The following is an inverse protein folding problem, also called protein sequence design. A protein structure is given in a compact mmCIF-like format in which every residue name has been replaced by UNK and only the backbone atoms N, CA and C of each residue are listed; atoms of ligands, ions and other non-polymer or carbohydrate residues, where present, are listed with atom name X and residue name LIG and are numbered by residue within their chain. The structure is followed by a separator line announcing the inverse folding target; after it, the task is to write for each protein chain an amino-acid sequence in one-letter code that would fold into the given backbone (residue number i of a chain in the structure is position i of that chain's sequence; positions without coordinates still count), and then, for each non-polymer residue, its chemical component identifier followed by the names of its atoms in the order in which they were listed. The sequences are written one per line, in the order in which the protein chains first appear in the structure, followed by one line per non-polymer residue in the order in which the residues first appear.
data_IF_663445369457
#
_entry.id   IF_663445369457
#
_cell.length_a   1.000
_cell.length_b   1.000
_cell.length_c   1.000
_cell.angle_alpha   90.00
_cell.angle_beta   90.00
_cell.angle_gamma   90.00
#
_symmetry.space_group_name_H-M   'P 1'
#
loop_
_entity.id
_entity.type
_entity.pdbx_description
1 polymer ?
#
# COMPACT_ATOMS: atom_id res chain seq x y z
N UNK A 1 13.99 -8.49 -7.82
CA UNK A 1 13.07 -7.96 -8.76
C UNK A 1 12.10 -8.31 -8.08
N UNK A 2 10.92 -7.06 -8.32
CA UNK A 2 9.65 -7.14 -7.73
C UNK A 2 8.51 -8.07 -8.32
N UNK A 3 8.38 -9.40 -7.89
CA UNK A 3 7.15 -10.12 -8.94
C UNK A 3 5.95 -8.99 -9.00
N UNK A 4 5.60 -9.08 -9.63
CA UNK A 4 4.39 -7.83 -9.79
C UNK A 4 3.08 -9.24 -9.71
N UNK A 5 2.10 -9.34 -8.36
CA UNK A 5 1.39 -9.96 -8.30
C UNK A 5 0.09 -9.87 -9.26
N UNK A 6 -0.36 -11.31 -9.84
CA UNK A 6 -1.70 -11.36 -10.64
C UNK A 6 -2.95 -11.46 -10.42
N UNK A 7 -3.37 -9.86 -10.25
CA UNK A 7 -4.98 -9.31 -9.69
C UNK A 7 -5.69 -10.36 -10.10
N UNK A 8 -6.90 -10.64 -9.51
CA UNK A 8 -8.19 -10.92 -9.67
C UNK A 8 -8.76 -10.00 -11.10
N UNK A 9 -9.69 -10.90 -11.53
CA UNK A 9 -10.52 -9.48 -12.33
C UNK A 9 -11.40 -8.70 -11.43
N UNK A 10 -12.20 -9.08 -10.26
CA UNK A 10 -12.46 -8.10 -9.82
C UNK A 10 -11.92 -7.10 -8.92
N UNK A 11 -10.68 -7.89 -8.37
CA UNK A 11 -9.46 -6.66 -7.51
C UNK A 11 -9.14 -6.09 -8.93
N UNK A 12 -9.16 -6.31 -10.22
CA UNK A 12 -8.16 -5.16 -11.27
C UNK A 12 -9.45 -4.61 -11.37
N UNK A 13 -11.09 -4.44 -11.53
CA UNK A 13 -11.84 -4.28 -11.76
C UNK A 13 -12.50 -3.01 -11.14
N UNK A 14 -11.77 -3.21 -9.24
CA UNK A 14 -11.69 -2.23 -8.39
C UNK A 14 -11.03 -1.64 -8.12
N UNK A 15 -9.25 -1.92 -8.45
CA UNK A 15 -8.17 -0.84 -8.57
C UNK A 15 -8.41 0.16 -9.43
N UNK A 16 -8.72 -0.35 -11.18
CA UNK A 16 -9.15 0.87 -12.22
C UNK A 16 -9.93 1.90 -11.64
N UNK A 17 -11.25 1.40 -11.10
CA UNK A 17 -12.49 2.73 -10.46
C UNK A 17 -11.35 3.21 -9.43
N UNK A 18 -10.71 3.25 -8.66
CA UNK A 18 -10.07 4.09 -7.40
C UNK A 18 -9.04 4.86 -8.19
N UNK A 19 -8.43 4.06 -9.30
CA UNK A 19 -7.47 4.59 -10.66
C UNK A 19 -7.98 5.86 -11.11
N UNK A 20 -9.24 5.55 -11.53
CA UNK A 20 -9.98 6.63 -12.19
C UNK A 20 -10.49 8.18 -11.08
N UNK A 21 -10.82 7.59 -9.87
CA UNK A 21 -11.41 8.42 -9.24
C UNK A 21 -10.05 9.50 -8.49
N UNK A 22 -8.95 8.56 -8.57
CA UNK A 22 -7.76 9.50 -8.10
C UNK A 22 -7.13 9.74 -9.07
N UNK A 23 -7.76 10.14 -10.52
CA UNK A 23 -7.01 10.25 -12.02
C UNK A 23 -5.26 10.18 -11.75
N UNK A 24 -5.03 9.11 -11.93
CA UNK A 24 -4.24 7.90 -11.85
C UNK A 24 -3.88 6.63 -12.26
N UNK A 25 -2.47 6.14 -12.90
CA UNK A 25 -2.49 4.97 -13.34
C UNK A 25 -2.33 3.86 -12.22
N UNK A 26 -2.95 2.68 -12.62
CA UNK A 26 -3.48 1.69 -11.79
C UNK A 26 -2.19 1.14 -10.90
N UNK A 27 -0.57 1.44 -11.66
CA UNK A 27 0.18 0.95 -11.08
C UNK A 27 0.76 1.60 -9.88
N UNK A 28 0.91 3.42 -9.81
CA UNK A 28 0.79 4.46 -9.20
C UNK A 28 -0.77 4.17 -8.15
N UNK A 29 -1.65 3.82 -8.66
CA UNK A 29 -2.53 3.51 -7.32
C UNK A 29 -2.69 2.89 -6.55
N UNK A 30 -2.25 1.44 -7.25
CA UNK A 30 -1.89 0.02 -5.98
C UNK A 30 -0.48 0.57 -5.28
N UNK A 31 0.52 1.15 -5.50
CA UNK A 31 1.96 1.73 -4.85
C UNK A 31 1.31 2.85 -4.02
N UNK A 32 0.47 3.59 -3.60
CA UNK A 32 -0.51 4.18 -2.87
C UNK A 32 -1.14 3.63 -1.70
N UNK A 33 -2.13 2.90 -2.58
CA UNK A 33 -3.25 1.79 -1.71
C UNK A 33 -2.11 1.11 -0.82
N UNK A 34 -0.92 0.56 -1.05
CA UNK A 34 0.05 -0.44 -0.12
C UNK A 34 0.58 0.75 0.52
N UNK A 35 1.01 1.87 0.50
CA UNK A 35 1.41 3.00 1.72
C UNK A 35 0.45 3.38 2.07
N UNK A 36 -0.76 3.37 2.25
CA UNK A 36 -1.95 3.96 2.91
C UNK A 36 -2.29 2.82 4.27
N UNK A 37 -2.14 1.11 3.30
CA UNK A 37 -2.21 0.10 4.13
C UNK A 37 -1.08 0.01 5.30
N UNK A 38 0.12 0.41 4.86
CA UNK A 38 1.27 0.52 5.98
C UNK A 38 0.80 1.67 7.03
N UNK A 39 0.38 2.77 6.93
CA UNK A 39 -0.14 3.46 7.70
C UNK A 39 -1.38 3.05 8.38
N UNK A 40 -2.79 1.89 8.20
CA UNK A 40 -3.46 2.02 8.67
C UNK A 40 -3.25 0.69 9.29
N UNK A 41 -2.73 -0.42 9.13
CA UNK A 41 -2.52 -1.86 9.50
C UNK A 41 -1.88 -1.91 10.98
N UNK A 42 -2.23 -2.85 12.27
CA UNK A 42 -1.47 -3.23 13.01
C UNK A 42 0.22 -4.18 12.59
N UNK A 43 1.18 -2.91 13.02
CA UNK A 43 2.55 -3.21 12.12
C UNK A 43 2.94 -4.31 13.31
N UNK A 44 2.73 -4.46 15.06
CA UNK A 44 2.80 -5.60 15.71
C UNK A 44 2.64 -6.43 15.04
N UNK A 45 0.94 -6.84 14.56
CA UNK A 45 0.23 -8.70 14.04
C UNK A 45 1.31 -8.87 12.90
N UNK A 46 1.31 -7.52 11.95
CA UNK A 46 2.42 -8.25 10.79
C UNK A 46 3.59 -8.41 11.12
N UNK A 47 3.87 -8.04 12.07
CA UNK A 47 5.36 -8.09 12.28
C UNK A 47 5.71 -9.17 13.00
N UNK A 48 4.54 -9.87 13.74
CA UNK A 48 4.98 -10.99 14.83
C UNK A 48 4.50 -12.20 13.50
N UNK A 49 3.89 -11.97 12.38
CA UNK A 49 3.66 -13.01 10.86
C UNK A 49 4.51 -12.95 10.25
N UNK A 50 5.80 -12.20 10.13
CA UNK A 50 6.53 -11.67 8.83
C UNK A 50 7.47 -13.20 9.02
N UNK A 51 7.75 -13.70 7.67
CA UNK A 51 8.74 -15.02 7.29
C UNK A 51 10.04 -14.66 6.90
N UNK A 52 10.20 -13.16 6.66
CA UNK A 52 11.40 -12.90 6.28
C UNK A 52 12.40 -11.61 7.04
N UNK A 53 12.64 -11.49 7.94
CA UNK A 53 13.26 -10.94 9.34
C UNK A 53 14.31 -10.21 8.73
N UNK A 54 14.97 -10.53 7.48
CA UNK A 54 16.54 -10.30 7.41
C UNK A 54 16.22 -8.91 6.37
N UNK A 55 14.89 -8.42 6.28
CA UNK A 55 14.22 -7.32 5.86
C UNK A 55 13.58 -6.04 6.26
N UNK A 56 13.12 -6.69 7.75
CA UNK A 56 12.68 -5.77 8.71
C UNK A 56 13.55 -4.46 9.13
N UNK A 57 14.80 -4.60 8.97
CA UNK A 57 15.58 -3.46 9.20
C UNK A 57 15.38 -2.10 8.12
N UNK A 58 14.66 -2.67 7.24
CA UNK A 58 14.29 -1.61 6.00
C UNK A 58 12.90 -1.62 5.61
N UNK A 59 11.83 -2.49 6.34
CA UNK A 59 10.41 -2.46 6.12
C UNK A 59 9.83 -1.17 6.65
N UNK A 60 8.83 -1.06 5.69
CA UNK A 60 8.06 -0.14 6.35
C UNK A 60 6.91 0.04 7.31
N UNK A 61 7.19 -0.90 8.15
CA UNK A 61 6.27 -0.95 9.29
C UNK A 61 7.21 -0.70 10.77
N UNK A 62 8.03 -0.16 10.67
CA UNK A 62 9.22 0.01 11.63
C UNK A 62 9.09 1.23 11.92
N UNK A 63 9.00 1.94 13.38
CA UNK A 63 8.90 2.75 13.80
C UNK A 63 9.54 3.69 13.47
N UNK A 64 9.81 4.41 13.12
CA UNK A 64 10.83 6.02 12.63
C UNK A 64 10.66 6.15 11.33
N UNK A 65 9.97 5.18 10.38
CA UNK A 65 9.80 5.74 9.17
C UNK A 65 8.65 6.40 8.56
N UNK A 66 7.89 7.11 9.10
CA UNK A 66 6.75 7.44 9.09
C UNK A 66 6.19 9.34 8.20
N UNK A 67 8.30 9.16 7.52
CA UNK A 67 7.78 10.73 6.76
C UNK A 67 7.04 10.49 5.44
N UNK A 68 6.58 9.65 5.12
CA UNK A 68 5.56 9.26 3.59
C UNK A 68 4.25 9.26 4.39
N UNK A 69 3.27 9.62 4.83
CA UNK A 69 2.06 9.61 5.34
C UNK A 69 1.24 10.07 4.40
N UNK A 70 0.94 9.54 3.23
CA UNK A 70 -0.42 9.81 2.20
C UNK A 70 -1.36 10.03 2.72
N UNK A 71 -2.13 11.10 3.26
CA UNK A 71 -3.48 11.24 3.23
C UNK A 71 -4.21 10.72 2.04
N UNK A 72 -5.13 9.61 1.87
CA UNK A 72 -5.72 9.52 0.44
C UNK A 72 -7.08 10.20 0.74
N UNK A 73 -7.56 10.15 2.17
CA UNK A 73 -8.36 11.36 2.64
C UNK A 73 -8.33 12.62 1.74
N UNK A 74 -6.96 13.19 1.15
CA UNK A 74 -7.12 14.20 0.60
C UNK A 74 -6.96 14.54 -0.52
N UNK A 75 -7.16 13.40 -1.44
CA UNK A 75 -7.24 13.47 -2.45
C UNK A 75 -8.51 13.07 -3.51
N UNK A 76 -9.30 12.58 -2.51
CA UNK A 76 -10.54 12.63 -2.41
C UNK A 76 -11.52 13.40 -2.42
N UNK A 77 -10.97 14.92 -2.34
CA UNK A 77 -12.18 16.01 -2.66
C UNK A 77 -12.68 16.44 -3.58
N UNK A 78 -14.15 15.60 -3.76
CA UNK A 78 -14.50 16.65 -4.38
C UNK A 78 -15.26 17.87 -3.76
#
# INVERSE_FOLDING_TARGET
MAYSPRLSLESSRTLRRIAWALGKPMTKTSEDIIAYLVNSLNEDAICQTCRDKTKCGTCHFKLGNQNNKIHIKSLMKS
#
